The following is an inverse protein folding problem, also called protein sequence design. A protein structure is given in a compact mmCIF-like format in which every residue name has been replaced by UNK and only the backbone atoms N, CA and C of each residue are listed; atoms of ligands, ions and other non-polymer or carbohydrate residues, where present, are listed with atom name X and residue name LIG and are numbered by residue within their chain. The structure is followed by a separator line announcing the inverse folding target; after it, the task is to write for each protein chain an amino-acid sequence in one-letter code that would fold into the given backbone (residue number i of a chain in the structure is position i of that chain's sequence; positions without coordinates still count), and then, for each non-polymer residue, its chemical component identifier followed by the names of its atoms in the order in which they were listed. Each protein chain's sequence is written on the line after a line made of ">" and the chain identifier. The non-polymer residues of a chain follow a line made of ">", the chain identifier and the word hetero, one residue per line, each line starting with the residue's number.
data_IF_780968141112
#
_entry.id   IF_780968141112
#
_cell.length_a   1.000
_cell.length_b   1.000
_cell.length_c   1.000
_cell.angle_alpha   90.00
_cell.angle_beta   90.00
_cell.angle_gamma   90.00
#
_symmetry.space_group_name_H-M   'P 1'
#
loop_
_entity.id
_entity.type
_entity.pdbx_description
1 polymer ?
#
# COMPACT_ATOMS: atom_id res chain seq x y z
N UNK A 1 24.64 20.31 15.33
CA UNK A 1 24.51 20.27 13.68
C UNK A 1 23.55 20.34 13.05
N UNK A 2 24.22 21.43 12.13
CA UNK A 2 23.16 21.79 10.93
C UNK A 2 23.22 21.14 9.78
N UNK A 3 22.53 20.38 9.36
CA UNK A 3 22.30 19.55 7.55
C UNK A 3 21.92 20.33 6.65
N UNK A 4 22.77 20.72 6.01
CA UNK A 4 22.70 21.55 4.20
C UNK A 4 22.81 20.63 3.25
N UNK A 5 21.34 20.79 2.40
CA UNK A 5 21.47 19.85 1.20
C UNK A 5 22.13 20.73 -0.14
N UNK A 6 22.74 20.35 -1.40
CA UNK A 6 23.56 20.43 -1.78
C UNK A 6 22.73 21.67 -2.90
N UNK A 7 23.08 22.75 -3.58
CA UNK A 7 22.37 23.33 -4.21
C UNK A 7 21.65 22.77 -5.75
N UNK A 8 20.40 22.79 -6.09
CA UNK A 8 19.70 21.88 -6.75
C UNK A 8 19.15 21.37 -6.39
N UNK A 9 19.39 20.68 -5.33
CA UNK A 9 18.74 19.76 -4.42
C UNK A 9 17.19 20.19 -4.70
N UNK A 10 16.33 19.12 -5.04
CA UNK A 10 14.62 18.89 -5.93
C UNK A 10 14.02 18.48 -4.37
N UNK A 11 13.25 19.97 -3.86
CA UNK A 11 11.85 19.02 -2.57
C UNK A 11 11.00 19.23 -3.44
N UNK A 12 9.88 17.90 -3.29
CA UNK A 12 8.54 18.37 -3.79
C UNK A 12 8.04 17.00 -3.24
N UNK A 13 6.88 16.69 -3.38
CA UNK A 13 5.89 16.08 -2.73
C UNK A 13 5.51 14.89 -3.86
N UNK A 14 4.61 13.57 -3.79
CA UNK A 14 4.46 13.03 -4.69
C UNK A 14 3.12 11.98 -4.33
N UNK A 15 2.02 11.51 -5.30
CA UNK A 15 1.04 10.85 -5.29
C UNK A 15 0.84 9.77 -6.05
N UNK A 16 0.20 8.84 -5.95
CA UNK A 16 -0.40 7.70 -7.30
C UNK A 16 -1.91 8.25 -7.24
N UNK A 17 -2.30 8.10 -8.36
CA UNK A 17 -3.64 8.19 -9.32
C UNK A 17 -4.80 7.12 -8.23
N UNK A 18 -4.89 5.93 -8.08
CA UNK A 18 -5.55 5.15 -7.40
C UNK A 18 -5.61 6.23 -5.67
N UNK A 19 -5.27 6.52 -5.42
CA UNK A 19 -5.02 6.87 -3.78
C UNK A 19 -5.37 8.31 -3.43
N UNK A 20 -5.38 8.97 -4.60
CA UNK A 20 -5.95 10.34 -4.76
C UNK A 20 -6.84 10.84 -5.85
N UNK A 21 -6.99 10.15 -7.28
CA UNK A 21 -7.94 10.67 -8.05
C UNK A 21 -9.45 10.56 -7.62
N UNK A 22 -10.04 9.19 -7.21
CA UNK A 22 -11.40 8.47 -6.70
C UNK A 22 -11.56 8.80 -8.49
N UNK A 23 -13.08 8.73 -8.63
CA UNK A 23 -13.55 8.84 -10.45
C UNK A 23 -13.55 7.61 -10.58
N UNK A 24 -13.29 6.35 -9.88
CA UNK A 24 -12.63 4.76 -10.66
C UNK A 24 -13.98 4.28 -11.32
N UNK A 25 -14.80 4.68 -12.02
CA UNK A 25 -16.20 4.05 -12.68
C UNK A 25 -16.64 5.56 -13.99
N UNK A 26 -16.14 6.54 -14.09
CA UNK A 26 -16.43 7.84 -14.38
C UNK A 26 -15.97 8.05 -15.75
N UNK A 27 -16.21 8.60 -16.62
CA UNK A 27 -15.62 9.10 -17.76
C UNK A 27 -14.70 8.39 -18.46
N UNK A 28 -15.44 6.95 -18.67
CA UNK A 28 -14.89 6.08 -19.77
C UNK A 28 -13.16 5.70 -18.92
N UNK A 29 -12.92 5.57 -17.81
CA UNK A 29 -12.07 4.96 -16.98
C UNK A 29 -12.53 3.42 -17.19
N UNK A 30 -11.39 2.55 -17.35
CA UNK A 30 -11.57 1.02 -17.40
C UNK A 30 -10.96 0.76 -15.54
N UNK A 31 -11.48 -0.36 -15.34
CA UNK A 31 -10.94 -0.51 -14.25
C UNK A 31 -9.25 -1.35 -14.27
N UNK A 32 -8.76 -0.87 -12.61
CA UNK A 32 -7.50 -1.07 -12.88
C UNK A 32 -7.44 -2.47 -12.15
N UNK A 33 -6.17 -3.35 -12.19
CA UNK A 33 -6.01 -3.94 -10.96
C UNK A 33 -6.21 -3.57 -9.74
N UNK A 34 -5.95 -2.50 -8.98
CA UNK A 34 -6.20 -1.42 -8.18
C UNK A 34 -7.93 -2.50 -7.45
N UNK A 35 -8.33 -1.78 -8.71
CA UNK A 35 -10.09 -2.22 -8.46
C UNK A 35 -10.93 -3.10 -7.99
N UNK A 36 -10.42 -4.32 -8.60
CA UNK A 36 -10.32 -6.05 -8.48
C UNK A 36 -9.42 -6.39 -7.01
N UNK A 37 -8.46 -6.04 -6.68
CA UNK A 37 -7.37 -6.18 -5.64
C UNK A 37 -8.36 -5.54 -4.31
N UNK A 38 -8.82 -4.30 -4.42
CA UNK A 38 -9.40 -3.20 -3.04
C UNK A 38 -10.88 -3.86 -2.69
N UNK A 39 -11.80 -4.59 -4.00
CA UNK A 39 -12.87 -5.13 -3.58
C UNK A 39 -12.81 -6.18 -3.09
N UNK A 40 -12.01 -7.13 -2.91
CA UNK A 40 -11.51 -8.86 -2.77
C UNK A 40 -11.99 -8.62 -1.12
N UNK A 41 -12.11 -8.85 -0.24
CA UNK A 41 -13.03 -9.34 1.04
C UNK A 41 -11.61 -9.11 1.41
N UNK A 42 -11.44 -8.55 3.28
CA UNK A 42 -10.25 -8.95 3.71
C UNK A 42 -8.71 -8.38 3.30
N UNK A 43 -8.55 -7.69 1.53
CA UNK A 43 -7.37 -7.61 1.48
C UNK A 43 -7.04 -6.06 1.83
N UNK A 44 -8.38 -5.48 2.06
CA UNK A 44 -8.42 -3.95 2.84
C UNK A 44 -8.52 -4.14 3.57
N UNK A 45 -8.81 -4.93 4.71
CA UNK A 45 -9.35 -5.14 6.29
C UNK A 45 -8.32 -4.69 6.68
N UNK A 46 -8.80 -3.56 8.14
CA UNK A 46 -7.50 -3.35 9.35
C UNK A 46 -7.32 -4.44 10.24
N UNK A 47 -8.32 -5.57 10.32
CA UNK A 47 -8.20 -6.09 11.54
C UNK A 47 -7.72 -7.52 10.75
N UNK A 48 -7.16 -8.21 9.79
CA UNK A 48 -6.89 -9.41 8.92
C UNK A 48 -5.12 -8.88 8.70
N UNK A 49 -4.94 -9.80 9.68
CA UNK A 49 -2.81 -9.81 9.40
C UNK A 49 -2.72 -9.96 8.03
N UNK A 50 -2.11 -9.32 7.43
CA UNK A 50 -1.79 -10.02 5.54
C UNK A 50 -0.54 -11.16 5.94
N UNK A 51 -1.97 -12.48 6.01
CA UNK A 51 -0.80 -13.64 5.59
C UNK A 51 -0.61 -14.00 4.47
N UNK A 52 0.63 -13.38 4.22
CA UNK A 52 1.59 -13.04 2.88
C UNK A 52 1.90 -15.01 2.97
N UNK A 53 1.85 -15.49 1.98
CA UNK A 53 2.72 -17.42 2.03
C UNK A 53 4.21 -17.05 2.86
N UNK A 54 4.86 -16.11 3.30
CA UNK A 54 6.18 -16.28 3.81
C UNK A 54 5.61 -15.88 5.37
N UNK A 55 4.74 -15.65 6.09
CA UNK A 55 3.75 -15.44 6.75
C UNK A 55 4.18 -16.05 8.14
N UNK A 56 4.02 -17.75 7.45
CA UNK A 56 3.28 -18.15 8.43
C UNK A 56 4.89 -19.16 9.40
N UNK A 57 5.81 -19.22 8.77
CA UNK A 57 6.70 -19.51 9.43
C UNK A 57 7.22 -19.30 10.21
N UNK A 58 7.35 -17.88 10.56
CA UNK A 58 8.36 -17.66 11.78
C UNK A 58 7.07 -17.37 12.97
N UNK A 59 5.80 -17.45 13.03
CA UNK A 59 4.90 -17.51 14.01
C UNK A 59 4.91 -18.63 14.84
N UNK A 60 4.78 -19.96 14.44
CA UNK A 60 4.76 -21.51 15.30
C UNK A 60 6.23 -21.70 16.10
N UNK A 61 7.30 -20.94 16.42
CA UNK A 61 8.03 -21.40 16.98
C UNK A 61 8.64 -20.43 18.57
N UNK A 62 7.35 -19.88 18.82
CA UNK A 62 7.87 -19.11 20.48
C UNK A 62 6.34 -19.58 20.95
N UNK A 63 5.60 -21.16 21.01
CA UNK A 63 4.70 -21.31 22.43
C UNK A 63 4.91 -22.81 22.89
N UNK A 64 6.25 -23.19 22.32
CA UNK A 64 6.63 -24.18 23.45
C UNK A 64 7.71 -23.69 24.20
N UNK A 65 7.32 -23.47 25.30
CA UNK A 65 8.23 -23.06 27.01
C UNK A 65 7.03 -23.43 27.75
#
# INVERSE_FOLDING_TARGET
>A
MTLTFPPGFLWGAASAAYQVEGAAQEDGRTPSIWDTFSHTPARCSPATPAMWPWTTTTASARTSG
#
